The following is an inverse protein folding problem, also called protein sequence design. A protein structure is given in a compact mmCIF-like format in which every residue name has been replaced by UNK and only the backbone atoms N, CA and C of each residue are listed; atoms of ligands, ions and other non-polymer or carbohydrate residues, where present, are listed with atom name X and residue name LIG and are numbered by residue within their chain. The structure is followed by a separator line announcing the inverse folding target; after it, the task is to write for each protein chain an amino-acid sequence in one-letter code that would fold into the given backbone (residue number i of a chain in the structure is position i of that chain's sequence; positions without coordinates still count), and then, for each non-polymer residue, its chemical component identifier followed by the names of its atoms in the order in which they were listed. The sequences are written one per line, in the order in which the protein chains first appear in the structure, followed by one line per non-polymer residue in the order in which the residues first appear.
data_IF_958190924527
#
_entry.id   IF_958190924527
#
_cell.length_a   1.000
_cell.length_b   1.000
_cell.length_c   1.000
_cell.angle_alpha   90.00
_cell.angle_beta   90.00
_cell.angle_gamma   90.00
#
_symmetry.space_group_name_H-M   'P 1'
#
loop_
_entity.id
_entity.type
_entity.pdbx_description
1 polymer ?
#
# COMPACT_ATOMS: atom_id res chain seq x y z
N UNK A 1 -76.51 14.35 -8.02
CA UNK A 1 -75.98 15.14 -6.34
C UNK A 1 -74.41 14.46 -6.14
N UNK A 2 -74.06 15.44 -6.90
CA UNK A 2 -73.10 17.04 -6.01
C UNK A 2 -71.69 16.37 -5.94
N UNK A 3 -70.58 17.07 -6.76
CA UNK A 3 -69.42 17.12 -6.38
C UNK A 3 -69.27 17.49 -4.79
N UNK A 4 -67.75 17.16 -4.64
CA UNK A 4 -67.58 17.47 -3.27
C UNK A 4 -65.78 16.35 -2.80
N UNK A 5 -64.70 16.61 -3.80
CA UNK A 5 -63.66 16.26 -3.24
C UNK A 5 -62.92 17.34 -2.79
N UNK A 6 -62.58 17.77 -1.30
CA UNK A 6 -61.67 18.85 -0.67
C UNK A 6 -60.57 18.40 -0.75
N UNK A 7 -59.27 18.61 -1.88
CA UNK A 7 -58.38 18.97 -1.76
C UNK A 7 -57.33 20.07 -1.02
N UNK A 8 -56.16 19.95 -0.39
CA UNK A 8 -55.97 20.47 0.56
C UNK A 8 -55.44 22.08 0.13
N UNK A 9 -55.22 23.00 0.73
CA UNK A 9 -55.18 24.09 0.28
C UNK A 9 -53.41 24.23 0.92
N UNK A 10 -52.54 23.57 0.21
CA UNK A 10 -51.12 23.62 0.41
C UNK A 10 -50.90 24.49 -1.10
N UNK A 11 -51.20 25.73 -1.49
CA UNK A 11 -50.58 26.28 -3.04
C UNK A 11 -50.18 27.20 -2.17
N UNK A 12 -48.49 27.61 -2.46
CA UNK A 12 -47.79 28.78 -2.65
C UNK A 12 -47.75 29.53 -1.59
N UNK A 13 -46.20 29.15 -1.20
CA UNK A 13 -45.31 30.87 -1.11
C UNK A 13 -44.09 29.92 -1.46
N UNK A 14 -43.78 29.57 -2.08
CA UNK A 14 -42.56 29.67 -3.02
C UNK A 14 -42.12 31.15 -2.98
N UNK A 15 -41.81 32.24 -2.19
CA UNK A 15 -41.49 33.46 -1.90
C UNK A 15 -40.29 33.72 -3.28
N UNK A 16 -40.80 34.38 -4.43
CA UNK A 16 -40.22 34.43 -5.55
C UNK A 16 -39.03 35.49 -4.70
N UNK A 17 -37.93 35.13 -5.18
CA UNK A 17 -37.21 35.78 -4.67
C UNK A 17 -36.55 37.04 -5.61
N UNK A 18 -36.69 38.39 -4.53
CA UNK A 18 -36.74 39.47 -6.02
C UNK A 18 -35.73 39.57 -7.29
N UNK A 19 -36.02 39.74 -8.22
CA UNK A 19 -34.87 39.39 -9.02
C UNK A 19 -33.54 40.24 -8.98
N UNK A 20 -33.17 41.46 -8.06
CA UNK A 20 -31.85 41.83 -7.49
C UNK A 20 -31.05 41.03 -6.76
N UNK A 21 -32.30 40.16 -5.73
CA UNK A 21 -31.61 39.12 -4.94
C UNK A 21 -30.94 38.03 -6.00
N UNK A 22 -31.51 37.49 -6.66
CA UNK A 22 -31.02 36.66 -7.73
C UNK A 22 -29.82 36.90 -8.75
N UNK A 23 -29.75 38.02 -9.04
CA UNK A 23 -28.71 39.04 -9.66
C UNK A 23 -27.75 38.83 -9.14
N UNK A 24 -27.63 39.40 -7.80
CA UNK A 24 -26.52 39.80 -6.73
C UNK A 24 -26.13 38.63 -6.70
N UNK A 25 -26.39 37.17 -6.40
CA UNK A 25 -26.14 35.84 -6.37
C UNK A 25 -26.01 35.28 -7.38
N UNK A 26 -25.79 35.47 -8.59
CA UNK A 26 -25.08 35.09 -9.91
C UNK A 26 -24.16 35.77 -10.14
N UNK A 27 -23.90 37.00 -9.93
CA UNK A 27 -22.93 37.87 -10.13
C UNK A 27 -21.56 37.42 -9.01
N UNK A 28 -22.07 37.45 -7.70
CA UNK A 28 -21.05 36.51 -6.76
C UNK A 28 -20.46 35.39 -7.33
N UNK A 29 -21.27 34.23 -7.91
CA UNK A 29 -20.92 32.99 -7.87
C UNK A 29 -19.77 33.11 -9.37
N UNK A 30 -20.39 33.92 -10.32
CA UNK A 30 -19.39 34.49 -11.56
C UNK A 30 -18.10 34.68 -11.19
N UNK A 31 -17.77 35.57 -9.91
CA UNK A 31 -16.51 36.31 -8.93
C UNK A 31 -15.79 35.11 -8.86
N UNK A 32 -16.79 34.68 -7.80
CA UNK A 32 -16.42 33.26 -7.35
C UNK A 32 -15.57 32.12 -8.74
N UNK A 33 -15.98 32.06 -9.51
CA UNK A 33 -15.89 31.22 -10.72
C UNK A 33 -14.49 31.52 -11.22
N UNK A 34 -14.44 32.61 -11.35
CA UNK A 34 -13.55 33.68 -12.04
C UNK A 34 -12.31 33.89 -11.30
N UNK A 35 -12.15 33.55 -10.05
CA UNK A 35 -11.59 33.77 -8.97
C UNK A 35 -10.46 32.31 -9.03
N UNK A 36 -11.48 31.03 -8.44
CA UNK A 36 -11.37 29.55 -8.50
C UNK A 36 -10.05 29.17 -10.15
N UNK A 37 -10.78 29.83 -11.34
CA UNK A 37 -10.52 29.58 -12.48
C UNK A 37 -8.94 29.92 -12.35
N UNK A 38 -8.36 31.71 -11.90
CA UNK A 38 -7.46 32.31 -12.03
C UNK A 38 -6.59 31.39 -10.83
N UNK A 39 -7.28 31.12 -9.39
CA UNK A 39 -6.25 30.29 -8.38
C UNK A 39 -5.78 29.22 -9.16
N UNK A 40 -6.21 28.43 -9.87
CA UNK A 40 -5.75 27.11 -10.83
C UNK A 40 -5.09 27.41 -11.93
N UNK A 41 -5.51 28.34 -12.71
CA UNK A 41 -4.31 28.71 -13.66
C UNK A 41 -2.89 29.16 -12.71
N UNK A 42 -2.69 30.24 -11.84
CA UNK A 42 -1.58 30.54 -11.20
C UNK A 42 -1.48 28.94 -10.37
N UNK A 43 -1.45 28.60 -9.79
CA UNK A 43 -0.98 27.14 -9.50
C UNK A 43 -0.67 26.20 -10.70
N UNK A 44 -0.91 25.98 -11.89
CA UNK A 44 -0.14 25.58 -12.68
C UNK A 44 0.77 25.92 -13.46
N UNK A 45 1.18 27.54 -13.85
CA UNK A 45 1.99 28.48 -13.57
C UNK A 45 3.49 28.22 -13.15
N UNK A 46 3.16 28.31 -11.72
CA UNK A 46 3.71 27.83 -10.27
C UNK A 46 4.55 26.08 -10.77
N UNK A 47 4.16 25.77 -10.84
CA UNK A 47 4.43 24.34 -11.06
C UNK A 47 4.95 24.02 -12.07
N UNK A 48 4.97 24.73 -13.49
CA UNK A 48 5.29 24.49 -14.32
C UNK A 48 6.50 25.10 -14.47
N UNK A 49 6.91 26.24 -14.10
CA UNK A 49 8.30 26.91 -14.00
C UNK A 49 8.79 26.20 -12.88
N UNK A 50 8.94 26.12 -11.80
CA UNK A 50 9.62 24.72 -10.58
C UNK A 50 9.86 23.99 -11.45
N UNK A 51 8.72 23.08 -12.38
CA UNK A 51 9.40 21.98 -13.33
C UNK A 51 10.94 22.79 -13.92
N UNK A 52 10.65 23.66 -15.21
CA UNK A 52 11.91 23.87 -16.01
C UNK A 52 12.64 24.61 -15.30
N UNK A 53 12.63 25.06 -14.06
CA UNK A 53 13.82 25.44 -13.02
C UNK A 53 14.69 24.17 -12.45
N UNK A 54 13.96 22.91 -12.24
CA UNK A 54 14.52 21.61 -11.60
C UNK A 54 15.36 21.09 -13.19
N UNK A 55 14.39 21.16 -14.22
CA UNK A 55 15.15 20.47 -15.15
C UNK A 55 16.23 21.30 -15.59
N UNK A 56 16.46 22.70 -15.68
CA UNK A 56 17.49 23.92 -16.47
C UNK A 56 18.79 23.19 -15.51
N UNK A 57 18.56 23.22 -14.04
CA UNK A 57 19.63 23.07 -13.10
C UNK A 57 19.79 21.60 -13.24
N UNK A 58 18.93 20.26 -13.49
CA UNK A 58 19.69 19.30 -14.28
C UNK A 58 20.51 19.01 -14.97
N UNK A 59 20.09 19.60 -16.18
CA UNK A 59 20.90 19.60 -17.39
C UNK A 59 22.35 20.68 -17.22
N UNK A 60 22.25 21.68 -16.68
CA UNK A 60 23.29 22.50 -16.22
C UNK A 60 23.93 21.85 -15.17
N UNK A 61 24.58 20.58 -14.44
CA UNK A 61 25.04 20.17 -13.47
C UNK A 61 25.02 20.60 -11.89
N UNK A 62 23.71 21.08 -11.93
CA UNK A 62 23.44 21.77 -10.59
C UNK A 62 23.05 20.92 -10.03
N UNK A 63 23.02 20.15 -9.24
CA UNK A 63 22.61 19.14 -8.25
C UNK A 63 22.54 19.50 -7.02
N UNK A 64 23.14 20.32 -6.86
CA UNK A 64 22.38 21.11 -5.28
C UNK A 64 21.03 21.37 -4.96
N UNK A 65 20.63 20.63 -3.69
CA UNK A 65 19.37 20.15 -3.64
C UNK A 65 18.13 19.64 -4.41
N UNK A 66 18.78 19.29 -5.60
CA UNK A 66 17.37 18.93 -7.01
C UNK A 66 17.18 17.12 -6.05
N UNK A 67 17.59 16.43 -5.33
CA UNK A 67 16.97 15.50 -4.99
C UNK A 67 15.89 15.69 -4.10
N UNK A 68 15.93 17.15 -3.02
CA UNK A 68 14.55 17.41 -2.39
C UNK A 68 13.81 17.53 -3.54
N UNK A 69 13.60 18.18 -5.27
CA UNK A 69 13.11 18.48 -6.05
C UNK A 69 12.70 17.67 -6.73
N UNK A 70 11.57 16.15 -6.63
CA UNK A 70 11.89 15.46 -7.73
C UNK A 70 10.41 15.55 -8.33
N UNK A 71 10.94 15.16 -9.99
CA UNK A 71 10.35 15.73 -10.89
C UNK A 71 10.18 14.52 -12.10
N UNK A 72 8.98 13.43 -11.36
CA UNK A 72 8.89 12.23 -12.52
C UNK A 72 8.87 12.32 -13.93
N UNK A 73 8.83 13.77 -14.27
CA UNK A 73 9.63 13.87 -15.76
C UNK A 73 10.61 14.19 -16.38
N UNK A 74 11.60 13.95 -15.49
CA UNK A 74 12.82 14.39 -15.87
C UNK A 74 13.20 12.53 -15.69
N UNK A 75 14.42 12.26 -17.18
CA UNK A 75 14.68 11.04 -17.36
C UNK A 75 16.10 11.29 -16.31
N UNK A 76 16.09 11.25 -14.93
CA UNK A 76 17.51 11.31 -14.25
C UNK A 76 18.37 10.28 -14.31
N UNK A 77 17.66 9.18 -14.99
CA UNK A 77 19.00 7.99 -15.21
C UNK A 77 19.70 8.30 -16.65
N UNK A 78 18.95 9.13 -17.71
CA UNK A 78 19.82 9.27 -18.66
C UNK A 78 21.00 10.34 -18.62
N UNK A 79 21.10 10.70 -17.94
CA UNK A 79 21.96 11.51 -17.03
C UNK A 79 23.59 11.65 -17.14
N UNK A 80 24.18 12.05 -18.54
CA UNK A 80 25.75 11.26 -17.92
C UNK A 80 26.95 11.27 -16.89
N UNK A 81 26.55 12.41 -16.10
CA UNK A 81 26.80 12.60 -14.66
C UNK A 81 26.11 11.56 -13.25
N UNK A 82 25.29 11.38 -13.53
CA UNK A 82 24.39 10.31 -12.64
C UNK A 82 24.39 8.57 -13.03
N UNK A 83 25.81 8.35 -12.40
CA UNK A 83 26.21 7.45 -12.65
C UNK A 83 26.65 6.35 -11.32
N UNK A 84 25.28 5.68 -10.61
CA UNK A 84 25.47 4.97 -9.23
C UNK A 84 26.92 4.16 -9.48
N UNK A 85 26.70 3.27 -10.78
CA UNK A 85 27.71 2.26 -10.86
C UNK A 85 27.41 0.88 -10.48
N UNK A 86 28.10 -0.16 -10.47
CA UNK A 86 27.99 -1.69 -9.89
C UNK A 86 27.98 -1.38 -7.96
N UNK A 87 27.08 -2.14 -7.46
CA UNK A 87 27.17 -2.77 -6.09
C UNK A 87 28.58 -3.76 -5.64
N UNK A 88 29.76 -3.71 -6.27
CA UNK A 88 30.60 -4.74 -6.34
C UNK A 88 31.68 -3.95 -5.41
N UNK A 89 31.71 -3.23 -4.57
CA UNK A 89 32.73 -2.76 -3.55
C UNK A 89 32.34 -3.89 -2.15
N UNK A 90 33.08 -4.83 -1.91
CA UNK A 90 33.06 -5.26 -0.55
C UNK A 90 33.70 -4.17 0.64
N UNK A 91 32.71 -4.33 1.57
CA UNK A 91 33.60 -3.92 3.26
C UNK A 91 34.13 -4.63 3.63
N UNK A 92 35.57 -4.14 3.95
CA UNK A 92 36.26 -4.96 5.27
C UNK A 92 35.98 -5.81 6.01
N UNK A 93 35.01 -5.30 6.87
CA UNK A 93 34.30 -5.03 7.90
C UNK A 93 33.36 -6.31 8.45
N UNK A 94 31.98 -6.34 7.19
CA UNK A 94 31.51 -7.00 7.16
C UNK A 94 30.77 -7.78 5.90
N UNK A 95 31.75 -7.10 4.25
CA UNK A 95 31.54 -8.00 3.54
C UNK A 95 30.34 -7.55 2.47
N UNK A 96 29.78 -6.61 3.62
CA UNK A 96 28.57 -5.78 2.44
C UNK A 96 28.59 -5.45 0.88
N UNK A 97 28.39 -5.64 0.54
CA UNK A 97 28.58 -4.94 -1.00
C UNK A 97 28.08 -3.53 -1.37
N UNK A 98 29.03 -2.73 -1.76
CA UNK A 98 28.82 -1.12 -1.64
C UNK A 98 29.15 -0.60 -3.03
N UNK A 99 28.20 0.53 -2.95
CA UNK A 99 28.63 1.71 -4.53
C UNK A 99 29.88 2.25 -4.49
N UNK A 100 30.58 2.29 -5.47
CA UNK A 100 32.12 3.28 -5.37
C UNK A 100 32.03 4.46 -4.57
N UNK A 101 31.03 5.34 -4.51
CA UNK A 101 30.84 6.52 -3.41
C UNK A 101 30.38 6.93 -2.53
N UNK A 102 29.86 5.08 -2.07
CA UNK A 102 29.10 5.12 -1.09
C UNK A 102 29.65 5.48 0.48
N UNK A 103 29.48 6.23 1.48
CA UNK A 103 30.55 6.54 2.74
C UNK A 103 30.52 5.34 3.32
N UNK A 104 31.79 5.17 4.27
CA UNK A 104 32.52 4.21 4.58
C UNK A 104 31.32 3.54 5.79
N UNK A 105 30.85 4.51 6.47
CA UNK A 105 29.58 3.84 7.80
C UNK A 105 28.45 3.19 7.21
N UNK A 106 28.16 3.88 5.88
CA UNK A 106 26.45 3.08 5.85
C UNK A 106 26.28 1.86 5.91
N UNK A 107 27.31 0.93 5.95
CA UNK A 107 26.96 -0.77 5.87
C UNK A 107 27.09 -1.22 7.58
N UNK A 108 28.20 -1.00 8.29
CA UNK A 108 28.52 -1.41 9.59
C UNK A 108 28.57 -0.43 10.34
N UNK A 109 28.97 1.29 9.85
CA UNK A 109 29.20 2.43 10.48
C UNK A 109 30.85 1.99 10.91
N UNK A 110 31.75 1.55 9.82
CA UNK A 110 33.08 1.28 9.76
C UNK A 110 33.56 0.57 10.59
N UNK A 111 33.02 -0.86 10.52
CA UNK A 111 33.40 -1.94 11.55
C UNK A 111 32.39 -1.93 13.14
N UNK A 112 31.81 -0.70 13.68
CA UNK A 112 31.55 -0.53 14.95
C UNK A 112 30.11 -1.34 14.85
N UNK A 113 29.68 -1.57 14.08
CA UNK A 113 28.24 -2.66 14.15
C UNK A 113 28.89 -3.96 13.68
N UNK A 114 28.73 -4.91 14.51
CA UNK A 114 28.95 -6.60 13.92
C UNK A 114 26.92 -6.90 14.03
N UNK A 115 27.39 -7.19 12.47
CA UNK A 115 25.68 -8.36 12.17
C UNK A 115 26.23 -9.47 12.70
N UNK A 116 24.94 -10.19 13.26
CA UNK A 116 24.74 -11.72 13.58
C UNK A 116 24.74 -12.27 12.18
N UNK A 117 25.21 -13.16 11.99
CA UNK A 117 25.21 -14.25 10.36
C UNK A 117 23.67 -14.66 10.51
N UNK A 118 23.17 -14.52 9.18
CA UNK A 118 21.52 -14.69 9.11
C UNK A 118 21.22 -16.51 8.67
N UNK A 119 20.94 -17.11 9.65
CA UNK A 119 21.02 -18.24 9.70
C UNK A 119 20.25 -18.81 8.76
N UNK A 120 20.32 -19.79 8.32
CA UNK A 120 19.68 -20.37 7.39
C UNK A 120 17.79 -21.04 7.46
N UNK A 121 17.57 -20.59 7.04
CA UNK A 121 16.11 -21.23 7.22
C UNK A 121 15.73 -22.42 7.24
N UNK A 122 15.16 -23.24 7.71
CA UNK A 122 14.88 -24.50 7.83
C UNK A 122 14.18 -25.06 6.91
N UNK A 123 14.10 -26.11 6.38
CA UNK A 123 13.86 -26.95 5.29
C UNK A 123 12.28 -27.43 5.57
N UNK A 124 11.29 -27.40 4.87
CA UNK A 124 11.21 -26.51 3.32
C UNK A 124 10.99 -25.33 3.17
N UNK A 125 11.18 -24.74 4.00
CA UNK A 125 11.37 -22.83 3.75
C UNK A 125 12.26 -22.52 3.02
N UNK A 126 13.62 -22.78 3.24
CA UNK A 126 14.85 -22.69 2.48
C UNK A 126 14.56 -22.99 0.85
N UNK A 127 14.17 -24.42 0.54
CA UNK A 127 14.44 -24.94 -0.52
C UNK A 127 13.31 -24.50 -1.36
N UNK A 128 12.13 -23.63 -0.63
CA UNK A 128 11.27 -22.79 -1.20
C UNK A 128 11.60 -21.49 -1.80
N UNK A 129 12.38 -20.52 -0.88
CA UNK A 129 13.15 -19.73 -1.29
C UNK A 129 13.79 -19.66 -2.41
N UNK A 130 14.93 -20.34 -2.12
CA UNK A 130 16.29 -20.40 -2.94
C UNK A 130 15.63 -21.07 -4.56
N UNK A 131 14.74 -21.53 -4.70
CA UNK A 131 14.63 -21.99 -5.79
C UNK A 131 14.69 -24.02 -6.04
N UNK A 132 15.23 -24.48 -5.23
CA UNK A 132 15.69 -25.81 -5.16
C UNK A 132 14.90 -26.96 -5.14
N UNK A 133 13.43 -26.01 -4.23
CA UNK A 133 12.26 -27.01 -3.93
C UNK A 133 11.28 -26.93 -5.51
N UNK A 134 10.93 -28.19 -5.96
CA UNK A 134 10.02 -27.77 -7.10
C UNK A 134 8.55 -27.44 -7.08
N UNK A 135 8.23 -26.73 -6.32
CA UNK A 135 6.89 -26.48 -5.52
C UNK A 135 7.75 -24.42 -5.74
N UNK A 136 8.43 -23.88 -5.49
CA UNK A 136 9.15 -22.83 -5.28
C UNK A 136 8.92 -21.29 -6.66
N UNK A 137 8.77 -21.99 -7.28
CA UNK A 137 8.18 -21.40 -8.26
C UNK A 137 6.35 -20.78 -8.04
N UNK A 138 5.95 -21.24 -7.55
CA UNK A 138 4.62 -20.84 -6.95
C UNK A 138 4.47 -20.71 -6.18
N UNK A 139 5.46 -20.91 -5.24
CA UNK A 139 5.35 -20.27 -3.49
C UNK A 139 6.23 -19.10 -3.90
N UNK A 140 6.91 -18.59 -4.44
CA UNK A 140 7.28 -17.25 -4.75
C UNK A 140 6.32 -16.51 -5.52
N UNK A 141 5.56 -17.01 -6.78
CA UNK A 141 4.71 -15.91 -7.20
C UNK A 141 3.76 -15.75 -6.41
N UNK A 142 3.08 -16.73 -5.45
CA UNK A 142 2.10 -16.58 -4.70
C UNK A 142 3.05 -15.40 -2.92
N UNK A 143 3.87 -15.63 -2.84
CA UNK A 143 4.61 -15.50 -1.78
C UNK A 143 3.56 -14.59 -0.77
N UNK A 144 3.45 -13.56 -1.21
CA UNK A 144 2.76 -12.70 -0.24
C UNK A 144 1.17 -13.66 0.51
N UNK A 145 0.45 -14.18 -0.30
CA UNK A 145 -0.68 -15.10 0.14
C UNK A 145 -0.11 -15.90 1.06
N UNK A 146 1.16 -16.61 0.43
CA UNK A 146 1.83 -18.01 2.00
C UNK A 146 1.86 -17.24 3.29
N UNK A 147 2.39 -15.88 3.17
CA UNK A 147 2.89 -15.07 4.19
C UNK A 147 1.57 -15.12 5.22
N UNK A 148 0.33 -14.52 4.67
CA UNK A 148 -0.20 -14.07 4.42
C UNK A 148 -1.63 -15.43 5.29
N UNK A 149 -1.42 -16.45 5.01
CA UNK A 149 -1.62 -17.89 6.10
C UNK A 149 -1.36 -17.94 7.47
N UNK A 150 0.11 -17.76 7.76
CA UNK A 150 0.73 -17.48 9.02
C UNK A 150 0.45 -15.89 9.86
N UNK A 151 -0.35 -14.95 9.28
CA UNK A 151 -0.46 -13.85 9.97
C UNK A 151 -1.81 -14.07 11.31
N UNK A 152 -0.65 -13.42 12.30
CA UNK A 152 -1.95 -13.14 13.78
C UNK A 152 -2.66 -12.37 14.06
N UNK A 153 -2.46 -11.27 13.06
CA UNK A 153 -2.76 -10.16 13.19
C UNK A 153 -3.75 -9.71 11.91
N UNK A 154 -4.60 -8.60 11.72
CA UNK A 154 -5.35 -7.76 10.62
C UNK A 154 -5.34 -6.50 10.55
N UNK A 155 -4.72 -5.70 9.45
CA UNK A 155 -4.91 -4.45 9.49
C UNK A 155 -6.74 -3.74 9.30
N UNK A 156 -7.49 -3.11 10.03
CA UNK A 156 -8.70 -2.58 9.45
C UNK A 156 -8.31 -1.43 9.35
N UNK A 157 -9.52 -1.07 8.28
CA UNK A 157 -9.54 0.43 8.05
C UNK A 157 -10.91 1.05 7.53
N UNK A 158 -11.68 2.08 8.49
CA UNK A 158 -12.82 2.67 8.36
C UNK A 158 -12.84 3.03 6.70
N UNK A 159 -12.20 3.13 5.70
CA UNK A 159 -12.06 3.66 4.44
C UNK A 159 -11.14 2.84 3.39
N UNK A 160 -11.25 2.29 2.55
CA UNK A 160 -10.51 1.59 1.74
C UNK A 160 -10.24 2.42 0.54
N UNK A 161 -9.44 3.33 0.22
CA UNK A 161 -9.36 3.81 -1.42
C UNK A 161 -8.98 3.03 -2.04
N UNK A 162 -9.28 2.44 -2.99
CA UNK A 162 -8.42 1.70 -4.50
C UNK A 162 -8.57 2.72 -5.50
N UNK A 163 -6.99 3.17 -5.21
CA UNK A 163 -7.04 4.01 -6.91
C UNK A 163 -6.99 3.34 -7.91
N UNK A 164 -7.95 2.88 -8.46
CA UNK A 164 -7.82 2.50 -10.00
C UNK A 164 -7.62 3.40 -10.72
N UNK A 165 -6.15 3.55 -11.92
CA UNK A 165 -5.61 4.49 -13.08
C UNK A 165 -7.27 4.20 -13.87
N UNK A 166 -7.22 4.99 -14.34
CA UNK A 166 -8.39 4.91 -15.77
C UNK A 166 -7.73 3.58 -16.80
N UNK A 167 -6.95 3.36 -16.66
CA UNK A 167 -6.79 2.03 -17.56
C UNK A 167 -6.35 0.71 -16.81
N UNK A 168 -7.24 0.62 -15.46
CA UNK A 168 -7.47 -0.33 -15.40
C UNK A 168 -6.23 -1.23 -14.49
N UNK A 169 -4.75 -0.12 -14.42
CA UNK A 169 -3.35 -0.78 -13.70
C UNK A 169 -3.73 0.02 -12.19
N UNK A 170 -3.25 -0.95 -11.37
CA UNK A 170 -3.55 -0.50 -9.63
C UNK A 170 -2.33 -0.85 -9.59
N UNK A 171 -1.46 0.23 -9.75
CA UNK A 171 -0.14 0.89 -9.20
C UNK A 171 0.20 1.88 -7.96
N UNK A 172 -0.57 1.07 -6.49
CA UNK A 172 -0.22 1.54 -5.28
C UNK A 172 0.73 0.13 -4.63
N UNK A 173 1.87 0.58 -4.30
CA UNK A 173 2.54 -0.43 -3.13
C UNK A 173 2.27 -0.51 -2.15
N UNK A 174 1.49 1.16 -1.45
CA UNK A 174 1.26 2.04 -0.39
C UNK A 174 -0.07 1.91 -0.44
N UNK A 175 -0.96 1.81 0.75
CA UNK A 175 -2.15 2.17 1.54
C UNK A 175 -1.49 3.22 2.04
N UNK A 176 -2.52 3.79 2.01
CA UNK A 176 -2.66 5.11 2.89
C UNK A 176 -3.80 5.60 3.59
N UNK A 177 -3.47 5.74 4.95
CA UNK A 177 -4.43 5.69 6.37
C UNK A 177 -4.73 7.48 6.33
N UNK A 178 -5.65 7.93 6.78
CA UNK A 178 -5.71 8.80 7.44
C UNK A 178 -6.15 8.53 8.89
N UNK A 179 -5.94 8.95 9.99
CA UNK A 179 -5.99 9.34 11.47
C UNK A 179 -5.03 8.56 12.36
N UNK A 180 -5.46 8.05 13.47
CA UNK A 180 -4.16 6.79 14.23
C UNK A 180 -4.62 5.51 14.00
N UNK A 181 -3.41 4.98 14.34
CA UNK A 181 -3.60 3.27 14.53
C UNK A 181 -3.85 2.84 15.77
N UNK A 182 -4.91 2.20 16.34
CA UNK A 182 -5.13 1.55 17.18
C UNK A 182 -4.67 -0.08 17.07
N UNK A 183 -4.22 -0.77 18.43
CA UNK A 183 -3.94 -2.50 18.41
C UNK A 183 -5.56 -3.03 18.43
N UNK A 184 -6.41 -3.20 18.09
CA UNK A 184 -7.90 -3.73 18.68
C UNK A 184 -7.52 -5.64 18.83
N UNK A 185 -7.00 -5.61 20.05
CA UNK A 185 -7.19 -7.61 20.50
C UNK A 185 -9.14 -7.53 20.24
N UNK A 186 -9.06 -8.74 19.50
CA UNK A 186 -9.57 -9.70 19.50
C UNK A 186 -9.95 -10.46 20.46
N UNK A 187 -11.65 -11.18 20.53
CA UNK A 187 -11.69 -12.38 21.22
C UNK A 187 -10.87 -13.38 20.86
N UNK A 188 -9.96 -14.29 22.19
CA UNK A 188 -9.75 -15.70 21.62
C UNK A 188 -9.51 -16.28 20.83
N UNK A 189 -11.42 -16.30 21.04
CA UNK A 189 -11.72 -17.62 20.16
C UNK A 189 -12.79 -16.67 19.74
N UNK A 190 -13.36 -17.73 18.57
CA UNK A 190 -14.59 -16.55 17.23
C UNK A 190 -15.61 -16.40 18.41
N UNK A 191 -16.67 -15.47 17.61
CA UNK A 191 -17.71 -15.56 18.10
C UNK A 191 -18.63 -16.40 18.16
N UNK A 192 -19.79 -16.72 18.52
CA UNK A 192 -20.75 -18.21 18.11
C UNK A 192 -20.99 -17.89 16.20
N UNK A 193 -20.98 -19.09 15.88
CA UNK A 193 -21.25 -19.00 14.01
C UNK A 193 -19.56 -18.66 12.57
N UNK A 194 -18.99 -17.76 14.07
CA UNK A 194 -18.15 -17.47 13.19
C UNK A 194 -16.63 -18.24 12.78
N UNK A 195 -15.94 -18.18 11.64
CA UNK A 195 -14.31 -19.12 11.65
C UNK A 195 -14.13 -18.74 12.54
N UNK A 196 -12.54 -19.37 13.02
CA UNK A 196 -11.50 -18.97 13.63
C UNK A 196 -10.57 -18.03 12.47
N UNK A 197 -10.22 -16.76 12.95
CA UNK A 197 -9.24 -15.85 12.24
C UNK A 197 -7.81 -15.47 12.60
N UNK A 198 -6.48 -15.32 11.92
CA UNK A 198 -5.79 -14.54 12.73
C UNK A 198 -4.93 -15.76 13.63
N UNK A 199 -4.89 -15.00 14.68
CA UNK A 199 -4.11 -15.52 16.12
C UNK A 199 -5.01 -16.63 16.81
N UNK A 200 -6.24 -16.89 15.97
CA UNK A 200 -7.97 -17.46 16.78
C UNK A 200 -7.15 -18.93 16.17
N UNK A 201 -6.33 -18.70 14.78
CA UNK A 201 -6.42 -19.87 14.23
C UNK A 201 -5.26 -20.95 15.12
N UNK A 202 -4.50 -20.67 16.01
CA UNK A 202 -3.22 -21.33 16.57
C UNK A 202 -4.26 -22.14 18.08
N UNK A 203 -4.80 -21.79 18.13
CA UNK A 203 -5.77 -22.50 18.74
C UNK A 203 -6.87 -23.19 18.50
N UNK A 204 -7.23 -23.56 17.45
CA UNK A 204 -7.72 -24.83 16.88
C UNK A 204 -6.93 -26.41 17.72
N UNK A 205 -8.08 -26.96 18.18
CA UNK A 205 -7.29 -28.11 18.43
C UNK A 205 -8.77 -28.80 18.07
N UNK A 206 -8.50 -30.91 18.13
CA UNK A 206 -8.91 -31.79 17.78
C UNK A 206 -8.56 -32.84 19.07
N UNK A 207 -9.22 -33.84 19.03
CA UNK A 207 -9.33 -34.99 19.61
C UNK A 207 -7.37 -35.21 19.60
N UNK A 208 -7.13 -35.21 18.61
CA UNK A 208 -5.40 -35.59 17.73
C UNK A 208 -4.71 -34.52 17.65
N UNK A 209 -3.37 -34.56 17.58
CA UNK A 209 -2.54 -33.56 16.79
C UNK A 209 -2.60 -33.70 15.23
N UNK A 210 -3.18 -34.67 14.51
CA UNK A 210 -3.54 -34.66 13.13
C UNK A 210 -4.82 -33.66 12.62
N UNK A 211 -5.81 -34.04 13.31
CA UNK A 211 -6.82 -33.28 13.00
C UNK A 211 -6.96 -32.03 13.20
N UNK A 212 -5.81 -31.55 14.54
CA UNK A 212 -5.87 -30.03 14.37
C UNK A 212 -5.13 -29.44 13.73
N UNK A 213 -3.61 -29.98 13.22
CA UNK A 213 -3.17 -29.40 12.12
C UNK A 213 -4.06 -29.24 10.74
N UNK A 214 -4.69 -30.65 10.45
CA UNK A 214 -5.60 -30.09 9.43
C UNK A 214 -6.83 -28.73 9.15
N UNK A 215 -7.14 -28.93 10.38
CA UNK A 215 -8.48 -27.89 10.64
C UNK A 215 -7.79 -26.42 10.30
N UNK A 216 -5.88 -26.25 11.07
CA UNK A 216 -5.60 -25.16 11.31
C UNK A 216 -5.14 -24.73 9.61
N UNK A 217 -4.59 -25.32 8.90
CA UNK A 217 -4.27 -25.33 7.22
C UNK A 217 -5.57 -25.13 6.38
N UNK A 218 -6.70 -25.85 6.78
CA UNK A 218 -7.98 -25.78 6.37
C UNK A 218 -8.51 -23.77 6.55
N UNK A 219 -8.41 -23.92 7.75
CA UNK A 219 -8.48 -22.13 8.47
C UNK A 219 -7.60 -21.34 7.73
N UNK A 220 -6.61 -20.91 7.62
CA UNK A 220 -5.30 -20.71 6.71
C UNK A 220 -5.82 -20.30 5.09
N UNK A 221 -5.85 -21.71 4.44
CA UNK A 221 -6.17 -21.60 3.34
C UNK A 221 -7.37 -21.09 2.89
N UNK A 222 -8.76 -20.95 3.19
CA UNK A 222 -9.95 -21.09 3.26
C UNK A 222 -9.93 -19.31 3.06
N UNK A 223 -9.13 -18.55 3.80
CA UNK A 223 -9.16 -17.10 4.38
C UNK A 223 -8.40 -16.79 2.99
N UNK A 224 -7.47 -17.41 2.50
CA UNK A 224 -6.37 -16.40 1.67
C UNK A 224 -6.61 -17.31 0.51
N UNK A 225 -7.56 -17.80 0.31
CA UNK A 225 -7.98 -18.48 -1.31
C UNK A 225 -7.19 -19.24 -1.82
N UNK A 226 -6.21 -20.01 -0.77
CA UNK A 226 -5.23 -21.22 -1.50
C UNK A 226 -5.74 -22.45 -1.60
N UNK A 227 -7.00 -22.88 -2.30
CA UNK A 227 -7.57 -24.12 -2.31
C UNK A 227 -6.76 -25.13 -3.25
N UNK A 228 -6.29 -24.91 -3.77
CA UNK A 228 -5.03 -26.23 -4.64
C UNK A 228 -4.42 -27.01 -3.49
N UNK A 229 -4.51 -28.36 -3.63
CA UNK A 229 -3.61 -29.30 -3.19
C UNK A 229 -2.19 -29.42 -2.67
N UNK A 230 -1.94 -28.47 -3.70
CA UNK A 230 -0.19 -28.32 -3.51
C UNK A 230 -0.26 -27.35 -2.58
N UNK A 231 -0.60 -25.66 -2.63
CA UNK A 231 -1.11 -24.87 -1.57
C UNK A 231 -1.69 -25.39 -0.30
N UNK A 232 -2.18 -25.56 0.08
CA UNK A 232 -2.45 -26.99 1.61
C UNK A 232 -1.24 -27.79 1.60
N UNK A 233 -0.48 -28.78 0.96
CA UNK A 233 0.48 -29.25 1.45
C UNK A 233 1.47 -28.18 1.93
N UNK A 234 2.10 -27.23 1.32
CA UNK A 234 3.21 -26.06 1.23
C UNK A 234 2.64 -25.70 2.55
N UNK A 235 1.37 -25.24 2.90
CA UNK A 235 1.33 -24.56 4.20
C UNK A 235 1.27 -25.55 5.36
N UNK A 236 0.96 -26.68 4.71
CA UNK A 236 0.94 -27.86 5.88
C UNK A 236 2.42 -27.87 6.64
N UNK A 237 3.22 -28.52 5.69
CA UNK A 237 5.00 -28.63 5.72
C UNK A 237 5.38 -27.43 6.87
N UNK A 238 4.90 -26.18 6.31
CA UNK A 238 5.17 -24.71 6.79
C UNK A 238 4.75 -24.78 8.47
N UNK A 239 3.11 -25.01 8.60
CA UNK A 239 2.85 -25.30 9.83
C UNK A 239 3.82 -26.03 10.86
N UNK A 240 4.54 -26.50 10.50
CA UNK A 240 5.26 -28.02 11.30
C UNK A 240 6.63 -26.86 11.64
N UNK A 241 7.09 -25.81 11.39
CA UNK A 241 8.53 -25.09 11.73
C UNK A 241 8.26 -24.49 12.82
#
# INVERSE_FOLDING_TARGET
MSTGVTSDPNDAIASEEPEDTRDERNEVRRLEQRQSRRFTVNRRRTNDQQRQQVHRAFISDSFLRLAFQYEPDIEYYAHSKVVIGAMDKECPHCHALKFKNEPAGMCCASGKVQLPEIETPPEPLNGLLIGTDPDSNVFLKSILRFNSCFQMTSFGATEIVRNTNANGQQFNSTFKIRGQVYHKMGSLLPMPNEPHKFLQIYFMGGEDSGSALANRVNARCNYNNLDSLYARRIVSELDAL
#
